data_IF_900907953607
#
_entry.id   IF_900907953607
#
_cell.length_a   1.000
_cell.length_b   1.000
_cell.length_c   1.000
_cell.angle_alpha   90.00
_cell.angle_beta   90.00
_cell.angle_gamma   90.00
#
_symmetry.space_group_name_H-M   'P 1'
#
loop_
_entity.id
_entity.type
_entity.pdbx_description
1 polymer ?
#
# COMPACT_ATOMS: atom_id res chain seq x y z
N UNK A 1 0.16 14.27 3.15
CA UNK A 1 0.16 14.09 1.59
C UNK A 1 -0.21 12.84 0.97
N UNK A 2 -0.86 12.61 0.21
CA UNK A 2 -1.95 11.53 -0.55
C UNK A 2 -1.20 10.41 -0.40
N UNK A 3 -1.91 8.92 -0.61
CA UNK A 3 -1.20 7.75 -0.69
C UNK A 3 -0.44 7.75 -2.31
N UNK A 4 -1.45 8.43 -3.43
CA UNK A 4 -0.70 7.82 -4.29
C UNK A 4 0.18 8.97 -5.01
N UNK A 5 0.58 10.02 -4.02
CA UNK A 5 1.70 11.45 -4.53
C UNK A 5 2.62 10.67 -4.07
N UNK A 6 2.86 9.84 -2.91
CA UNK A 6 3.60 9.56 -2.22
C UNK A 6 4.26 8.30 -3.06
N UNK A 7 3.41 7.39 -3.67
CA UNK A 7 4.04 5.96 -4.25
C UNK A 7 4.73 6.66 -6.16
N UNK A 8 3.68 7.46 -6.24
CA UNK A 8 4.73 8.45 -7.71
C UNK A 8 5.69 8.70 -7.62
N UNK A 9 5.95 9.48 -6.15
CA UNK A 9 7.22 10.32 -6.44
C UNK A 9 8.73 9.45 -5.93
N UNK A 10 7.93 7.92 -5.37
CA UNK A 10 8.61 6.76 -5.28
C UNK A 10 9.26 6.47 -6.47
N UNK A 11 8.63 6.02 -7.36
CA UNK A 11 8.57 5.49 -8.70
C UNK A 11 10.16 6.59 -9.46
N UNK A 12 9.33 7.93 -9.43
CA UNK A 12 10.16 9.04 -9.94
C UNK A 12 11.79 8.79 -9.24
N UNK A 13 11.88 8.68 -8.07
CA UNK A 13 13.29 8.40 -7.42
C UNK A 13 14.13 7.92 -7.92
N UNK A 14 13.28 5.91 -8.11
CA UNK A 14 13.83 5.16 -8.30
C UNK A 14 14.09 4.82 -10.49
N UNK A 15 13.18 5.19 -10.92
CA UNK A 15 13.17 5.43 -12.16
C UNK A 15 13.19 6.47 -13.36
N UNK A 16 12.78 8.00 -12.37
CA UNK A 16 12.66 9.12 -13.16
C UNK A 16 11.77 9.49 -13.64
N UNK A 17 11.76 10.96 -13.65
CA UNK A 17 10.66 11.73 -13.73
C UNK A 17 9.71 11.34 -14.72
N UNK A 18 10.26 10.51 -16.33
CA UNK A 18 9.37 10.14 -17.03
C UNK A 18 8.17 9.19 -17.21
N UNK A 19 8.71 8.53 -15.70
CA UNK A 19 7.34 7.50 -14.65
C UNK A 19 6.17 7.89 -14.26
N UNK A 20 6.03 9.77 -14.12
CA UNK A 20 5.20 10.08 -12.97
C UNK A 20 3.76 9.69 -14.28
N UNK A 21 3.67 10.34 -15.32
CA UNK A 21 2.20 10.02 -16.21
C UNK A 21 2.06 8.82 -16.77
N UNK A 22 2.95 7.92 -16.00
CA UNK A 22 2.35 6.83 -16.02
C UNK A 22 1.92 5.62 -14.69
N UNK A 23 2.55 6.50 -13.80
CA UNK A 23 2.38 6.00 -12.49
C UNK A 23 1.19 5.69 -11.94
N UNK A 24 -0.22 4.90 -12.15
CA UNK A 24 -1.00 4.89 -11.53
C UNK A 24 -1.00 4.37 -10.45
N UNK A 25 -1.99 4.73 -9.19
CA UNK A 25 -1.94 4.38 -7.48
C UNK A 25 -3.78 3.52 -8.02
N UNK A 26 -4.10 2.57 -7.42
CA UNK A 26 -5.44 2.33 -7.33
C UNK A 26 -5.52 1.33 -5.96
N UNK A 27 -6.47 2.61 -5.25
CA UNK A 27 -6.37 1.67 -3.50
C UNK A 27 -7.90 1.13 -3.38
N UNK A 28 -7.72 -0.03 -3.24
CA UNK A 28 -8.65 -1.10 -2.90
C UNK A 28 -8.95 -1.16 -1.66
N UNK A 29 -10.28 -0.78 -0.98
CA UNK A 29 -10.30 -1.44 0.14
C UNK A 29 -11.27 -2.95 0.41
N UNK A 30 -10.52 -3.12 1.38
CA UNK A 30 -10.73 -4.73 1.85
C UNK A 30 -11.48 -4.66 2.95
N UNK A 31 -12.57 -5.30 3.41
CA UNK A 31 -13.62 -5.84 4.37
C UNK A 31 -12.64 -6.97 5.75
N UNK A 32 -12.54 -6.49 6.80
CA UNK A 32 -11.85 -7.37 7.54
C UNK A 32 -12.46 -8.78 7.82
N UNK A 33 -11.51 -9.55 7.96
CA UNK A 33 -11.65 -11.47 7.42
C UNK A 33 -11.67 -11.38 6.14
N UNK A 34 -12.02 -10.55 4.93
CA UNK A 34 -12.04 -10.81 3.56
C UNK A 34 -10.35 -10.85 3.00
N UNK A 35 -9.22 -11.23 3.93
CA UNK A 35 -7.95 -10.58 3.28
C UNK A 35 -6.55 -11.40 3.93
N UNK A 36 -6.47 -11.83 3.44
CA UNK A 36 -5.52 -13.54 3.88
C UNK A 36 -4.18 -13.09 3.53
N UNK A 37 -3.13 -13.28 4.51
CA UNK A 37 -1.99 -13.09 4.81
C UNK A 37 -1.54 -14.63 5.51
N UNK A 38 -0.63 -15.30 5.27
CA UNK A 38 -0.07 -16.90 5.61
C UNK A 38 -0.61 -17.46 5.84
N UNK A 39 -1.91 -17.70 5.69
CA UNK A 39 -3.07 -18.51 5.95
C UNK A 39 -3.89 -17.96 7.12
N UNK A 40 -3.98 -16.89 7.49
CA UNK A 40 -4.35 -16.55 8.45
C UNK A 40 -5.55 -15.06 7.99
N UNK A 41 -6.48 -15.08 8.13
CA UNK A 41 -7.42 -13.08 8.26
C UNK A 41 -6.90 -12.18 9.10
N UNK A 42 -6.14 -11.59 8.88
CA UNK A 42 -5.76 -11.01 10.43
C UNK A 42 -6.51 -9.77 10.18
N UNK A 43 -7.33 -9.31 11.67
CA UNK A 43 -7.73 -7.96 11.80
C UNK A 43 -6.87 -6.84 11.74
N UNK A 44 -7.59 -5.94 11.70
CA UNK A 44 -7.08 -4.14 11.50
C UNK A 44 -6.20 -4.44 13.08
N UNK A 45 -6.59 -4.78 13.88
CA UNK A 45 -5.44 -5.13 15.55
C UNK A 45 -4.68 -5.79 15.46
N UNK A 46 -4.69 -6.87 14.79
CA UNK A 46 -3.29 -8.00 14.56
C UNK A 46 -2.55 -7.29 13.56
N UNK A 47 -2.88 -6.40 12.70
CA UNK A 47 -2.00 -5.57 11.65
C UNK A 47 -0.98 -4.41 12.61
N UNK A 48 -2.00 -4.01 13.42
CA UNK A 48 -1.26 -2.69 14.49
C UNK A 48 -0.17 -3.48 15.07
N UNK A 49 -0.63 -4.33 16.09
CA UNK A 49 0.48 -5.54 16.69
C UNK A 49 1.72 -6.08 15.88
N UNK A 50 1.31 -6.27 14.59
CA UNK A 50 2.56 -6.93 13.91
C UNK A 50 3.84 -5.37 13.73
N UNK A 51 2.88 -4.35 13.55
CA UNK A 51 4.09 -3.35 13.15
C UNK A 51 4.42 -2.60 14.36
N UNK A 52 4.11 -2.93 15.20
CA UNK A 52 4.68 -2.64 16.71
C UNK A 52 6.10 -3.19 17.04
N UNK A 53 6.32 -4.59 16.13
CA UNK A 53 7.40 -5.15 16.79
C UNK A 53 8.70 -4.80 15.68
#
# INVERSE_FOLDING_TARGET
MPIHKKVTNAMVEVEGEGMRGVTWVWVKEVRNGQWGIGGKTPSASDIKAMAAG
#
